data_IF_783737570030
#
_entry.id   IF_783737570030
#
_cell.length_a   1.000
_cell.length_b   1.000
_cell.length_c   1.000
_cell.angle_alpha   90.00
_cell.angle_beta   90.00
_cell.angle_gamma   90.00
#
_symmetry.space_group_name_H-M   'P 1'
#
loop_
_entity.id
_entity.type
_entity.pdbx_description
1 polymer ?
#
# COMPACT_ATOMS: atom_id res chain seq x y z
N UNK A 1 -51.87 -89.34 2.85
CA UNK A 1 -51.75 -89.51 1.31
C UNK A 1 -50.63 -89.03 0.73
N UNK A 2 -49.73 -89.57 0.23
CA UNK A 2 -49.59 -89.21 -1.27
C UNK A 2 -48.39 -87.93 -1.56
N UNK A 3 -47.65 -88.07 -2.02
CA UNK A 3 -46.80 -89.04 -2.78
C UNK A 3 -45.81 -87.84 -3.45
N UNK A 4 -44.62 -88.54 -3.11
CA UNK A 4 -43.45 -89.19 -4.62
C UNK A 4 -43.21 -87.46 -5.24
N UNK A 5 -41.54 -87.53 -5.35
CA UNK A 5 -40.53 -88.26 -6.29
C UNK A 5 -39.86 -87.07 -6.72
N UNK A 6 -38.63 -87.10 -7.19
CA UNK A 6 -37.44 -87.81 -7.37
C UNK A 6 -36.56 -86.76 -7.70
N UNK A 7 -35.22 -87.51 -7.49
CA UNK A 7 -33.75 -87.24 -7.71
C UNK A 7 -33.51 -86.35 -9.41
N UNK A 8 -32.37 -85.75 -9.33
CA UNK A 8 -31.60 -86.26 -9.88
C UNK A 8 -30.38 -85.47 -9.79
N UNK A 9 -29.13 -86.06 -9.22
CA UNK A 9 -27.39 -85.38 -9.20
C UNK A 9 -26.93 -85.29 -10.80
N UNK A 10 -26.61 -83.96 -10.67
CA UNK A 10 -25.08 -84.12 -11.67
C UNK A 10 -24.34 -82.57 -11.30
N UNK A 11 -23.68 -82.82 -10.52
CA UNK A 11 -21.98 -82.93 -11.10
C UNK A 11 -21.73 -81.25 -11.78
N UNK A 12 -20.51 -80.57 -11.58
CA UNK A 12 -20.10 -79.61 -11.95
C UNK A 12 -19.41 -78.87 -11.29
N UNK A 13 -18.03 -78.77 -11.26
CA UNK A 13 -17.06 -77.66 -10.81
C UNK A 13 -17.10 -76.45 -10.66
N UNK A 14 -16.31 -76.64 -9.38
CA UNK A 14 -16.05 -75.04 -8.32
C UNK A 14 -15.06 -74.58 -9.87
N UNK A 15 -15.31 -73.23 -10.26
CA UNK A 15 -14.89 -72.45 -10.88
C UNK A 15 -14.13 -71.07 -9.95
N UNK A 16 -13.46 -71.42 -9.12
CA UNK A 16 -12.75 -70.40 -8.46
C UNK A 16 -12.43 -68.80 -9.14
N UNK A 17 -13.55 -68.07 -9.27
CA UNK A 17 -13.07 -66.73 -10.21
C UNK A 17 -12.62 -65.84 -8.82
N UNK A 18 -11.59 -65.88 -9.64
CA UNK A 18 -10.53 -64.38 -8.58
C UNK A 18 -11.10 -63.49 -9.12
N UNK A 19 -11.84 -62.66 -8.35
CA UNK A 19 -12.20 -61.19 -8.47
C UNK A 19 -10.46 -60.23 -7.89
N UNK A 20 -10.38 -60.13 -9.21
CA UNK A 20 -8.82 -59.09 -9.02
C UNK A 20 -9.48 -57.48 -9.25
N UNK A 21 -10.21 -57.03 -7.89
CA UNK A 21 -10.49 -55.36 -7.53
C UNK A 21 -9.29 -54.64 -7.86
N UNK A 22 -9.41 -54.03 -9.57
CA UNK A 22 -8.41 -53.23 -9.73
C UNK A 22 -9.22 -51.80 -8.81
N UNK A 23 -8.45 -51.54 -7.59
CA UNK A 23 -8.83 -49.95 -7.48
C UNK A 23 -8.44 -48.69 -7.91
N UNK A 24 -9.27 -48.97 -9.00
CA UNK A 24 -8.65 -47.42 -9.59
C UNK A 24 -8.85 -46.12 -8.64
N UNK A 25 -7.87 -46.04 -7.93
CA UNK A 25 -7.66 -44.71 -7.04
C UNK A 25 -7.13 -43.39 -7.99
N UNK A 26 -8.93 -42.55 -8.28
CA UNK A 26 -9.38 -41.36 -8.04
C UNK A 26 -8.60 -40.61 -7.55
N UNK A 27 -7.45 -40.27 -7.79
CA UNK A 27 -6.74 -39.27 -7.16
C UNK A 27 -7.37 -37.92 -7.65
N UNK A 28 -8.62 -37.57 -6.86
CA UNK A 28 -9.13 -36.33 -6.51
C UNK A 28 -7.59 -35.27 -6.21
N UNK A 29 -6.87 -35.07 -7.12
CA UNK A 29 -6.06 -33.56 -6.75
C UNK A 29 -7.01 -32.45 -6.60
N UNK A 30 -7.43 -32.33 -4.94
CA UNK A 30 -7.64 -31.13 -5.02
C UNK A 30 -6.63 -30.13 -5.80
N UNK A 31 -7.03 -29.51 -7.07
CA UNK A 31 -7.01 -28.31 -7.35
C UNK A 31 -6.91 -27.34 -5.89
N UNK A 32 -6.54 -27.20 -5.05
CA UNK A 32 -6.40 -25.71 -3.89
C UNK A 32 -6.25 -24.81 -4.99
N UNK A 33 -7.59 -24.00 -5.85
CA UNK A 33 -7.77 -22.64 -6.57
C UNK A 33 -6.98 -21.76 -5.10
N UNK A 34 -5.85 -21.10 -4.65
CA UNK A 34 -5.26 -20.73 -3.95
C UNK A 34 -6.37 -19.45 -4.11
N UNK A 35 -7.19 -19.46 -2.90
CA UNK A 35 -7.93 -18.85 -2.49
C UNK A 35 -7.67 -17.67 -2.20
N UNK A 36 -7.65 -16.31 -3.65
CA UNK A 36 -6.83 -14.89 -3.61
C UNK A 36 -8.05 -14.46 -1.63
N UNK A 37 -7.25 -14.25 -0.74
CA UNK A 37 -7.76 -13.90 -0.03
C UNK A 37 -7.83 -12.49 0.03
N UNK A 38 -9.31 -11.89 0.19
CA UNK A 38 -9.81 -10.62 0.01
C UNK A 38 -9.32 -10.02 1.35
N UNK A 39 -8.96 -8.91 1.53
CA UNK A 39 -9.34 -7.85 2.86
C UNK A 39 -9.87 -8.25 3.83
N UNK A 40 -9.78 -8.07 5.01
CA UNK A 40 -10.71 -8.21 5.84
C UNK A 40 -10.80 -7.50 6.68
N UNK A 41 -11.77 -6.07 6.70
CA UNK A 41 -11.65 -4.91 7.62
C UNK A 41 -11.79 -5.47 9.24
N UNK A 42 -12.70 -6.53 9.58
CA UNK A 42 -12.81 -6.92 10.87
C UNK A 42 -11.76 -7.56 11.89
N UNK A 43 -10.93 -7.97 10.80
CA UNK A 43 -9.76 -9.21 11.18
C UNK A 43 -8.30 -7.92 10.93
N UNK A 44 -8.43 -6.52 10.69
CA UNK A 44 -7.22 -5.44 10.25
C UNK A 44 -7.58 -4.92 11.79
N UNK A 45 -5.98 -5.09 12.07
CA UNK A 45 -5.22 -3.87 13.07
C UNK A 45 -4.66 -2.66 12.09
N UNK A 46 -5.47 -1.79 12.47
CA UNK A 46 -4.70 -0.67 11.82
C UNK A 46 -3.80 0.40 12.72
N UNK A 47 -2.75 0.74 12.55
CA UNK A 47 -1.37 1.78 13.50
C UNK A 47 -1.09 2.87 12.86
N UNK A 48 -1.66 4.03 13.05
CA UNK A 48 -1.14 5.17 12.39
C UNK A 48 -0.68 6.51 13.14
N UNK A 49 0.53 6.59 12.42
CA UNK A 49 1.10 7.61 13.05
C UNK A 49 1.27 9.03 12.08
N UNK A 50 1.02 10.22 11.83
CA UNK A 50 0.72 11.40 11.14
C UNK A 50 1.44 12.45 12.04
N UNK A 51 2.90 12.81 11.92
CA UNK A 51 3.25 13.76 12.16
C UNK A 51 3.70 15.01 11.31
N UNK A 52 2.84 16.13 11.40
CA UNK A 52 2.82 16.83 10.74
C UNK A 52 3.71 18.25 11.50
N UNK A 53 3.57 18.36 12.54
CA UNK A 53 4.21 19.33 13.36
C UNK A 53 4.57 18.81 14.41
N UNK A 54 6.10 19.18 14.79
CA UNK A 54 7.14 18.74 15.51
C UNK A 54 7.69 20.26 16.76
N UNK A 55 8.15 19.33 17.52
CA UNK A 55 8.31 20.04 18.97
C UNK A 55 9.79 20.43 18.81
N UNK A 56 10.45 20.33 17.74
CA UNK A 56 11.52 21.19 17.39
C UNK A 56 11.71 21.35 15.80
N UNK A 57 11.07 22.58 15.94
CA UNK A 57 10.71 23.57 14.43
C UNK A 57 12.19 24.12 13.95
N UNK A 58 12.95 23.54 14.75
CA UNK A 58 14.16 24.10 14.11
C UNK A 58 15.32 23.34 13.47
N UNK A 59 15.09 21.84 13.33
CA UNK A 59 15.43 20.44 13.05
C UNK A 59 14.73 20.32 11.91
N UNK A 60 12.92 20.31 12.25
CA UNK A 60 12.04 19.80 11.35
C UNK A 60 10.87 20.76 10.93
N UNK A 61 10.74 21.06 10.01
CA UNK A 61 9.75 21.95 9.01
C UNK A 61 8.41 21.82 9.64
N UNK A 62 7.29 22.15 10.09
CA UNK A 62 5.80 22.07 9.86
C UNK A 62 5.45 21.80 8.46
N UNK A 63 4.67 21.13 7.92
CA UNK A 63 3.96 21.11 6.90
C UNK A 63 2.19 21.15 7.12
N UNK A 64 1.71 22.10 5.91
CA UNK A 64 0.21 22.44 6.14
C UNK A 64 -0.78 20.82 6.70
N UNK A 65 -1.61 21.70 7.90
CA UNK A 65 -2.59 20.88 8.67
C UNK A 65 -3.75 20.86 7.89
N UNK A 66 -4.32 21.74 6.97
CA UNK A 66 -5.27 21.58 6.25
C UNK A 66 -5.21 20.24 5.46
N UNK A 67 -6.50 19.87 5.28
CA UNK A 67 -6.93 18.56 4.24
C UNK A 67 -5.29 17.27 4.55
N UNK A 68 -5.88 16.94 5.72
CA UNK A 68 -4.31 15.64 5.94
C UNK A 68 -5.19 14.71 5.25
N UNK A 69 -4.41 13.74 4.74
CA UNK A 69 -4.89 12.80 3.61
C UNK A 69 -4.58 10.99 4.76
N UNK A 70 -3.61 11.75 6.18
CA UNK A 70 -3.54 10.66 6.97
C UNK A 70 -5.05 10.39 7.65
N UNK A 71 -5.75 11.21 7.56
CA UNK A 71 -6.68 11.43 8.73
C UNK A 71 -8.22 11.05 7.77
N UNK A 72 -8.29 11.05 6.62
CA UNK A 72 -8.63 10.67 5.51
C UNK A 72 -8.61 8.96 5.58
N UNK A 73 -7.15 8.35 5.54
CA UNK A 73 -6.97 7.15 5.76
C UNK A 73 -7.74 6.53 6.62
N UNK A 74 -7.61 7.23 7.94
CA UNK A 74 -8.33 7.02 9.08
C UNK A 74 -9.63 6.59 9.11
N UNK A 75 -10.40 7.79 8.20
CA UNK A 75 -11.45 7.61 7.99
C UNK A 75 -12.13 6.67 7.42
N UNK A 76 -11.58 6.49 6.30
CA UNK A 76 -11.57 5.26 5.01
C UNK A 76 -11.60 4.06 6.15
N UNK A 77 -11.01 3.17 6.80
CA UNK A 77 -10.81 2.22 6.97
C UNK A 77 -11.89 2.48 8.18
N UNK A 78 -12.43 3.15 8.81
CA UNK A 78 -13.64 2.72 10.08
C UNK A 78 -14.81 2.88 8.71
N UNK A 79 -14.93 3.64 7.90
CA UNK A 79 -16.01 3.27 6.93
C UNK A 79 -16.05 1.90 6.57
N UNK A 80 -14.92 1.38 6.37
CA UNK A 80 -14.97 -0.05 5.37
C UNK A 80 -15.17 -0.96 7.14
N UNK A 81 -15.28 -0.66 8.18
CA UNK A 81 -15.76 -1.40 9.54
C UNK A 81 -14.37 -1.94 10.54
N UNK A 82 -13.57 -1.84 10.37
CA UNK A 82 -12.43 -2.17 10.63
C UNK A 82 -12.97 -1.31 12.22
N UNK A 83 -12.83 -2.08 13.06
CA UNK A 83 -13.39 -1.96 14.60
C UNK A 83 -12.37 -0.94 15.65
N UNK A 84 -13.43 -0.14 16.01
CA UNK A 84 -12.65 1.21 16.97
C UNK A 84 -10.86 0.86 17.55
N UNK A 85 -11.44 -0.23 18.62
CA UNK A 85 -10.28 -0.70 19.16
C UNK A 85 -9.42 -1.89 18.71
N UNK A 86 -9.20 -1.89 17.29
CA UNK A 86 -7.92 -2.46 16.22
C UNK A 86 -7.89 -1.17 15.31
N UNK A 87 -8.16 0.41 15.88
CA UNK A 87 -7.55 1.56 15.02
C UNK A 87 -6.67 2.34 16.34
N UNK A 88 -5.77 2.72 16.38
CA UNK A 88 -4.51 3.80 16.60
C UNK A 88 -4.16 4.55 15.86
N UNK A 89 -4.67 6.32 16.14
CA UNK A 89 -3.49 6.90 15.50
C UNK A 89 -3.68 7.86 16.26
N UNK A 90 -2.13 8.25 15.92
CA UNK A 90 -1.55 9.05 17.15
C UNK A 90 -1.32 10.21 16.07
N UNK A 91 -1.39 11.29 16.16
CA UNK A 91 -1.48 12.54 15.32
C UNK A 91 -0.64 14.14 16.10
N UNK A 92 0.67 14.67 15.35
CA UNK A 92 1.62 15.65 15.92
C UNK A 92 1.89 15.40 17.44
N UNK A 93 1.60 16.07 18.31
CA UNK A 93 2.09 15.97 19.88
C UNK A 93 1.57 15.07 20.13
N UNK A 94 0.70 13.94 20.24
CA UNK A 94 0.37 12.59 20.63
C UNK A 94 1.46 11.53 19.99
N UNK A 95 2.13 12.18 19.18
CA UNK A 95 3.22 10.86 18.21
C UNK A 95 4.66 11.21 19.10
N UNK A 96 4.49 11.69 20.03
CA UNK A 96 5.83 10.96 20.79
C UNK A 96 6.64 10.04 20.66
N UNK A 97 7.52 9.97 20.76
CA UNK A 97 8.36 8.74 20.30
C UNK A 97 8.47 7.84 21.39
N UNK A 98 8.32 7.93 22.36
CA UNK A 98 7.60 6.95 24.03
C UNK A 98 6.33 6.75 23.70
N UNK A 99 5.57 7.59 23.23
CA UNK A 99 3.87 7.28 23.21
C UNK A 99 4.05 6.20 22.09
N UNK A 100 4.27 6.53 21.19
CA UNK A 100 4.24 5.56 19.31
C UNK A 100 5.16 4.11 19.84
N UNK A 101 6.34 3.88 20.56
CA UNK A 101 6.64 3.16 20.92
C UNK A 101 5.99 2.33 22.00
N UNK A 102 5.42 2.71 22.83
CA UNK A 102 5.20 1.94 23.99
C UNK A 102 3.39 1.72 23.10
N UNK A 103 2.37 2.36 22.93
CA UNK A 103 0.94 2.17 22.00
C UNK A 103 1.68 1.06 21.10
N UNK A 104 2.48 0.66 20.20
CA UNK A 104 2.74 0.00 19.22
C UNK A 104 2.99 -1.18 19.87
N UNK A 105 4.01 -1.27 20.85
CA UNK A 105 4.32 -2.71 21.29
C UNK A 105 2.30 -3.39 22.13
N UNK A 106 2.04 -2.37 22.94
CA UNK A 106 0.93 -2.82 23.74
C UNK A 106 -0.15 -3.12 22.77
N UNK A 107 -0.44 -2.45 21.25
CA UNK A 107 -1.56 -2.50 20.13
C UNK A 107 -1.30 -3.89 19.38
N UNK A 108 0.19 -4.36 19.03
CA UNK A 108 0.42 -5.79 18.34
C UNK A 108 0.36 -6.91 19.54
N UNK A 109 0.54 -6.65 20.65
CA UNK A 109 -0.09 -7.77 21.76
C UNK A 109 -1.36 -8.39 21.40
N UNK A 110 -2.33 -7.64 20.86
CA UNK A 110 -3.56 -7.59 21.31
C UNK A 110 -4.14 -8.53 20.20
N UNK A 111 -3.36 -8.35 19.12
CA UNK A 111 -3.88 -9.36 17.87
C UNK A 111 -3.82 -10.79 17.95
N UNK A 112 -4.48 -11.71 16.96
CA UNK A 112 -4.65 -12.70 16.94
C UNK A 112 -4.06 -13.71 15.86
N UNK A 113 -4.04 -14.95 15.74
CA UNK A 113 -3.55 -15.52 14.89
C UNK A 113 -4.57 -15.20 13.22
N UNK A 114 -4.03 -15.08 12.00
CA UNK A 114 -4.47 -14.82 10.97
C UNK A 114 -4.96 -13.06 10.85
N UNK A 115 -5.31 -12.32 11.85
CA UNK A 115 -5.06 -10.98 11.80
C UNK A 115 -4.34 -10.32 11.10
N UNK A 116 -4.57 -9.57 10.27
CA UNK A 116 -3.73 -8.54 9.10
C UNK A 116 -3.28 -7.14 10.26
N UNK A 117 -2.04 -6.88 10.29
CA UNK A 117 -1.64 -5.54 10.63
C UNK A 117 -1.38 -4.79 9.65
N UNK A 118 -2.06 -3.42 9.44
CA UNK A 118 -1.83 -2.49 8.84
C UNK A 118 -0.93 -1.29 9.40
N UNK A 119 0.30 -0.87 8.93
CA UNK A 119 1.41 0.29 9.23
C UNK A 119 1.33 1.33 8.08
N UNK A 120 0.90 2.32 9.29
CA UNK A 120 1.02 3.64 8.17
C UNK A 120 1.58 4.81 9.23
N UNK A 121 2.34 5.59 8.37
CA UNK A 121 3.59 7.02 8.75
C UNK A 121 3.32 7.76 7.78
N UNK A 122 3.26 8.70 8.11
CA UNK A 122 3.47 10.30 7.27
C UNK A 122 4.14 11.20 8.18
N UNK A 123 4.95 11.96 7.52
CA UNK A 123 6.06 13.08 8.12
C UNK A 123 7.42 13.33 7.73
N UNK A 124 8.50 13.73 8.83
CA UNK A 124 9.85 13.14 8.18
C UNK A 124 10.67 12.02 8.06
N UNK A 125 11.43 11.81 7.59
CA UNK A 125 12.48 10.61 7.46
C UNK A 125 13.53 11.35 7.68
N UNK A 126 14.54 10.47 8.55
CA UNK A 126 15.98 10.66 8.35
C UNK A 126 16.79 9.54 7.99
N UNK A 127 18.27 9.90 8.36
CA UNK A 127 18.72 8.90 8.71
C UNK A 127 19.96 9.41 9.83
N UNK A 128 20.47 8.29 10.48
CA UNK A 128 21.33 8.31 11.71
C UNK A 128 22.62 9.33 10.81
N UNK A 129 23.67 9.53 11.63
CA UNK A 129 24.61 10.68 11.30
C UNK A 129 25.96 9.71 10.37
N UNK A 130 26.13 8.40 11.16
CA UNK A 130 26.39 6.98 10.53
C UNK A 130 25.90 6.68 9.12
N UNK A 131 24.48 6.92 8.72
CA UNK A 131 23.69 6.98 7.92
C UNK A 131 23.64 5.25 7.66
N UNK A 132 23.18 4.31 8.92
CA UNK A 132 22.87 3.19 8.91
C UNK A 132 21.63 2.42 9.56
N UNK A 133 20.97 4.02 9.91
CA UNK A 133 19.76 3.55 10.39
C UNK A 133 18.58 4.77 10.39
N UNK A 134 17.57 4.18 10.04
CA UNK A 134 16.82 5.01 9.59
C UNK A 134 15.76 5.54 10.70
N UNK A 135 14.82 6.58 10.10
CA UNK A 135 14.38 7.47 11.88
C UNK A 135 12.81 7.86 10.88
N UNK A 136 11.55 7.53 11.73
CA UNK A 136 10.47 8.08 11.56
C UNK A 136 10.67 9.28 12.52
N UNK A 137 10.28 11.19 12.03
CA UNK A 137 10.29 11.59 12.96
C UNK A 137 9.32 12.13 13.77
N UNK A 138 9.09 11.31 15.21
CA UNK A 138 7.84 11.69 16.16
C UNK A 138 7.77 12.95 16.57
N UNK A 139 6.93 13.34 17.30
CA UNK A 139 6.92 14.77 17.60
C UNK A 139 8.12 15.52 17.92
N UNK A 140 8.68 14.61 19.07
CA UNK A 140 9.44 15.18 19.90
C UNK A 140 11.05 14.68 19.54
N UNK A 141 11.13 14.07 18.05
CA UNK A 141 12.27 13.64 17.47
C UNK A 141 13.42 14.93 17.74
N UNK A 142 14.55 15.11 18.22
CA UNK A 142 15.53 15.48 18.49
C UNK A 142 16.75 15.12 18.49
N UNK A 143 17.89 15.90 19.19
CA UNK A 143 19.19 15.03 19.24
C UNK A 143 19.50 14.19 20.65
N UNK A 144 18.50 14.35 21.43
CA UNK A 144 18.22 13.13 22.52
C UNK A 144 17.30 12.21 22.58
N UNK A 145 16.73 12.39 21.36
CA UNK A 145 15.49 11.42 21.00
C UNK A 145 16.00 11.25 19.47
N UNK A 146 15.96 10.02 18.63
CA UNK A 146 16.05 9.85 17.85
C UNK A 146 15.38 9.57 16.92
N UNK A 147 13.41 9.07 17.78
CA UNK A 147 12.24 9.20 17.44
C UNK A 147 11.77 7.49 16.57
N UNK A 148 11.44 7.22 15.70
CA UNK A 148 11.26 5.35 15.70
C UNK A 148 12.07 5.04 14.14
N UNK A 149 12.69 4.94 14.68
CA UNK A 149 13.33 3.68 13.48
C UNK A 149 12.74 2.64 12.37
N UNK A 150 13.24 2.48 11.81
CA UNK A 150 12.50 1.34 10.72
C UNK A 150 12.86 -0.49 11.14
N UNK A 151 14.25 -0.39 11.47
CA UNK A 151 14.20 -1.55 12.52
C UNK A 151 13.47 -1.89 13.45
N UNK A 152 13.07 -0.95 14.70
CA UNK A 152 12.60 -1.23 15.63
C UNK A 152 11.18 -1.77 14.87
N UNK A 153 10.53 -1.23 14.30
CA UNK A 153 9.20 -1.35 13.58
C UNK A 153 9.21 -2.87 12.92
N UNK A 154 9.69 -3.03 12.58
CA UNK A 154 9.54 -4.21 12.04
C UNK A 154 10.18 -5.52 13.46
N UNK A 155 11.26 -5.36 14.00
CA UNK A 155 11.61 -6.04 15.29
C UNK A 155 10.24 -6.13 16.38
N UNK A 156 9.75 -5.10 16.54
CA UNK A 156 8.59 -5.39 17.19
C UNK A 156 7.19 -5.55 16.87
N UNK A 157 7.14 -6.06 15.29
CA UNK A 157 6.08 -6.87 14.68
C UNK A 157 6.68 -8.23 14.85
N UNK A 158 7.51 -8.38 14.54
CA UNK A 158 8.26 -9.80 14.81
C UNK A 158 8.08 -10.31 16.08
N UNK A 159 8.41 -9.51 17.32
CA UNK A 159 7.96 -9.76 18.48
C UNK A 159 6.81 -9.98 19.58
N UNK A 160 6.07 -8.89 18.44
CA UNK A 160 4.93 -9.31 19.69
C UNK A 160 3.34 -8.98 18.64
N UNK A 161 3.61 -8.73 17.70
CA UNK A 161 2.13 -9.03 16.28
C UNK A 161 2.03 -10.93 16.29
N UNK A 162 1.05 -11.34 16.72
CA UNK A 162 0.12 -12.87 17.04
C UNK A 162 -0.39 -12.91 15.18
N UNK A 163 -0.49 -12.07 14.68
CA UNK A 163 -0.80 -12.20 13.14
C UNK A 163 0.23 -12.68 12.78
N UNK A 164 -0.48 -13.14 11.25
CA UNK A 164 0.82 -13.50 10.37
C UNK A 164 1.32 -12.68 9.14
N UNK A 165 0.81 -11.59 8.92
CA UNK A 165 0.87 -10.76 7.82
C UNK A 165 0.57 -9.28 7.99
N UNK A 166 1.83 -8.81 7.61
CA UNK A 166 1.67 -7.22 8.05
C UNK A 166 2.03 -6.15 6.94
N UNK A 167 0.51 -4.98 6.68
CA UNK A 167 1.06 -4.52 5.45
C UNK A 167 1.66 -3.00 5.64
N UNK A 168 3.01 -2.98 5.59
CA UNK A 168 3.75 -1.37 5.77
C UNK A 168 3.52 -0.30 4.85
N UNK A 169 3.22 1.16 5.57
CA UNK A 169 3.12 1.75 4.24
C UNK A 169 3.85 3.20 4.60
N UNK A 170 4.42 3.81 4.60
CA UNK A 170 5.10 5.18 4.90
C UNK A 170 4.92 6.02 3.93
N UNK A 171 5.33 7.67 4.11
CA UNK A 171 4.71 9.12 3.21
C UNK A 171 6.02 9.76 4.02
N UNK A 172 7.20 9.46 3.24
CA UNK A 172 8.32 10.36 3.92
C UNK A 172 9.52 9.86 3.44
N UNK A 173 10.84 10.87 3.47
CA UNK A 173 11.64 10.78 2.90
C UNK A 173 12.89 9.30 3.58
N UNK A 174 13.41 8.77 2.61
CA UNK A 174 14.23 7.32 3.34
C UNK A 174 13.25 6.32 3.43
N UNK A 175 11.98 6.39 2.81
CA UNK A 175 10.66 5.33 3.62
C UNK A 175 11.07 4.19 3.32
N UNK A 176 11.61 4.01 1.88
CA UNK A 176 11.87 2.08 1.54
C UNK A 176 12.80 1.26 2.48
N UNK A 177 13.34 2.27 3.51
CA UNK A 177 14.22 1.45 4.52
C UNK A 177 13.51 0.46 5.33
N UNK A 178 12.18 0.44 5.08
CA UNK A 178 11.37 0.00 5.40
C UNK A 178 11.19 -1.79 4.57
N UNK A 179 11.50 -1.45 3.73
CA UNK A 179 11.34 -2.73 2.81
C UNK A 179 12.60 -3.60 2.89
N UNK A 180 13.72 -3.06 2.68
CA UNK A 180 14.93 -3.79 3.38
C UNK A 180 14.63 -4.17 4.42
N UNK A 181 14.22 -3.52 5.74
CA UNK A 181 14.29 -3.89 7.07
C UNK A 181 13.29 -5.43 6.92
N UNK A 182 12.00 -5.19 6.48
CA UNK A 182 10.97 -6.31 6.30
C UNK A 182 11.80 -7.59 5.44
N UNK A 183 12.44 -7.26 4.67
CA UNK A 183 13.14 -8.66 3.94
C UNK A 183 14.31 -8.89 4.21
N UNK A 184 15.51 -8.13 5.59
CA UNK A 184 16.23 -9.05 6.56
C UNK A 184 15.57 -9.64 7.37
N UNK A 185 14.49 -9.15 8.03
CA UNK A 185 14.20 -9.23 9.45
C UNK A 185 12.73 -10.61 9.18
N UNK A 186 12.23 -10.74 8.39
CA UNK A 186 11.46 -11.64 8.18
C UNK A 186 11.38 -13.04 8.43
N UNK A 187 10.88 -13.37 9.92
CA UNK A 187 10.79 -14.95 10.36
C UNK A 187 9.89 -15.42 10.42
N UNK A 188 8.50 -14.91 11.03
CA UNK A 188 7.14 -15.01 11.28
C UNK A 188 6.21 -14.85 10.70
N UNK A 189 6.44 -13.04 10.76
CA UNK A 189 5.31 -12.52 9.79
C UNK A 189 5.57 -12.21 8.45
N UNK A 190 4.98 -12.44 7.56
CA UNK A 190 5.02 -11.82 6.16
C UNK A 190 4.22 -10.99 6.03
N UNK A 191 5.65 -9.52 5.56
CA UNK A 191 5.49 -8.55 5.21
C UNK A 191 5.23 -7.89 3.65
N UNK A 192 3.90 -7.03 3.64
CA UNK A 192 4.01 -6.19 2.19
C UNK A 192 4.48 -4.81 2.71
N UNK A 193 5.36 -4.20 1.81
CA UNK A 193 5.74 -3.06 2.18
C UNK A 193 5.56 -2.14 1.18
N UNK A 194 4.88 -1.09 1.06
CA UNK A 194 4.72 -0.24 -0.20
C UNK A 194 5.00 1.63 0.64
N UNK A 195 6.04 2.11 -0.01
CA UNK A 195 6.32 3.05 0.47
C UNK A 195 6.68 4.67 -0.58
N UNK A 196 6.72 5.55 -0.25
CA UNK A 196 6.20 6.54 -1.20
C UNK A 196 7.87 6.93 -2.03
N UNK A 197 9.00 6.95 -1.30
CA UNK A 197 10.27 7.03 -1.55
C UNK A 197 11.26 5.74 -1.29
N UNK A 198 12.42 5.73 -2.03
CA UNK A 198 13.48 4.80 -1.68
C UNK A 198 14.16 4.79 -0.97
N UNK A 199 15.05 3.89 -0.06
CA UNK A 199 15.83 3.92 0.69
C UNK A 199 17.24 4.69 0.90
N UNK A 200 16.95 5.51 -0.33
CA UNK A 200 18.25 6.37 -0.84
C UNK A 200 17.56 7.91 -1.19
N UNK A 201 16.42 8.30 -1.20
CA UNK A 201 15.72 9.10 -1.39
C UNK A 201 15.17 10.14 -0.84
N UNK A 202 15.08 11.50 -0.57
CA UNK A 202 13.98 12.11 -0.36
C UNK A 202 12.97 12.12 -0.96
N UNK A 203 11.67 12.58 0.21
CA UNK A 203 10.22 12.83 -0.69
C UNK A 203 10.02 14.05 -0.50
N UNK A 204 9.24 14.23 -1.95
CA UNK A 204 8.20 15.66 -1.72
C UNK A 204 7.01 15.81 -0.35
N UNK A 205 6.82 17.59 -0.26
CA UNK A 205 5.67 16.89 0.88
C UNK A 205 4.33 17.21 0.42
N UNK A 206 3.92 16.65 -0.82
CA UNK A 206 2.61 16.56 -1.71
C UNK A 206 1.87 15.27 -0.93
N UNK A 207 0.63 15.08 -1.33
CA UNK A 207 0.21 13.70 -0.55
C UNK A 207 0.02 12.92 -1.83
N UNK A 208 0.60 12.65 -2.99
CA UNK A 208 0.34 12.16 -4.21
C UNK A 208 0.34 10.20 -3.68
N UNK A 209 1.48 9.87 -2.68
CA UNK A 209 1.35 8.94 -2.23
C UNK A 209 0.01 8.15 -1.30
N UNK A 210 -0.01 8.99 -0.67
CA UNK A 210 -1.24 9.04 0.16
C UNK A 210 -2.57 9.18 -0.54
N UNK A 211 -2.78 9.94 -1.68
CA UNK A 211 -3.88 9.82 -2.34
C UNK A 211 -3.96 8.57 -2.96
N UNK A 212 -3.30 8.29 -3.89
CA UNK A 212 -2.81 6.62 -4.75
C UNK A 212 -3.39 5.44 -3.79
N UNK A 213 -2.87 5.45 -2.19
CA UNK A 213 -2.90 4.30 -1.63
C UNK A 213 -4.73 4.47 -1.15
N UNK A 214 -4.80 5.32 -0.85
CA UNK A 214 -6.71 5.89 -0.43
C UNK A 214 -7.42 5.45 -1.87
N UNK A 215 -6.88 5.91 -2.88
CA UNK A 215 -8.00 5.33 -4.37
C UNK A 215 -7.84 3.75 -4.53
N UNK A 216 -7.11 3.06 -4.51
CA UNK A 216 -6.55 1.58 -4.80
C UNK A 216 -7.81 0.97 -3.31
N UNK A 217 -7.09 1.65 -2.01
CA UNK A 217 -7.96 0.86 -1.15
C UNK A 217 -9.60 1.02 -1.31
N UNK A 218 -10.03 2.08 -1.85
CA UNK A 218 -11.49 2.76 -2.39
C UNK A 218 -11.64 1.93 -3.20
N UNK A 219 -11.53 1.43 -4.15
CA UNK A 219 -11.96 0.84 -5.39
C UNK A 219 -12.11 1.51 -6.30
N UNK A 220 -11.69 2.63 -6.61
CA UNK A 220 -10.97 3.43 -7.55
C UNK A 220 -11.13 2.97 -9.07
N UNK A 221 -11.97 2.65 -10.08
CA UNK A 221 -12.03 2.44 -11.27
C UNK A 221 -10.66 2.19 -12.00
N UNK A 222 -10.07 3.72 -12.07
CA UNK A 222 -8.86 3.96 -12.58
C UNK A 222 -7.84 3.00 -11.40
N UNK A 223 -7.81 2.93 -10.41
CA UNK A 223 -6.89 1.85 -9.94
C UNK A 223 -6.58 0.46 -10.03
N UNK A 224 -7.62 0.09 -10.69
CA UNK A 224 -7.78 -1.39 -11.58
C UNK A 224 -6.70 -1.47 -13.06
N UNK A 225 -5.73 -1.52 -13.07
CA UNK A 225 -5.37 -1.41 -14.11
C UNK A 225 -5.13 -2.52 -15.61
N UNK A 226 -5.75 -3.40 -14.76
CA UNK A 226 -5.89 -4.66 -15.91
C UNK A 226 -7.33 -4.80 -16.12
N UNK A 227 -8.36 -3.69 -15.36
CA UNK A 227 -9.59 -3.78 -15.76
C UNK A 227 -10.33 -5.66 -15.76
N UNK A 228 -10.16 -6.06 -14.63
CA UNK A 228 -10.84 -7.00 -14.07
C UNK A 228 -11.76 -7.45 -12.96
N UNK A 229 -12.02 -6.32 -12.61
CA UNK A 229 -12.72 -5.67 -11.69
C UNK A 229 -12.24 -6.00 -10.37
N UNK A 230 -11.28 -5.95 -10.01
CA UNK A 230 -10.40 -6.40 -8.95
C UNK A 230 -8.95 -5.51 -8.74
N UNK A 231 -8.65 -4.99 -7.31
CA UNK A 231 -7.90 -3.89 -7.14
C UNK A 231 -6.27 -4.80 -6.33
N UNK A 232 -5.59 -5.50 -6.89
CA UNK A 232 -4.45 -6.32 -6.14
C UNK A 232 -3.70 -5.49 -5.70
N UNK A 233 -2.76 -5.79 -4.61
CA UNK A 233 -1.88 -5.68 -3.93
C UNK A 233 -0.59 -4.69 -4.99
N UNK A 234 -0.38 -5.72 -6.10
CA UNK A 234 0.39 -5.16 -7.37
C UNK A 234 0.23 -4.85 -7.97
N UNK A 235 -0.95 -4.22 -8.14
CA UNK A 235 -1.70 -3.08 -9.12
C UNK A 235 -1.17 -1.69 -8.22
N UNK A 236 -2.15 -1.82 -6.85
CA UNK A 236 -1.87 -0.64 -6.10
C UNK A 236 -0.44 -0.22 -6.32
N UNK A 237 0.69 -1.04 -6.08
CA UNK A 237 2.09 -0.98 -6.04
C UNK A 237 2.35 -0.39 -7.59
N UNK A 238 2.01 -0.93 -8.65
CA UNK A 238 2.29 -0.45 -9.85
C UNK A 238 1.76 1.15 -10.15
N UNK A 239 0.30 1.12 -9.71
CA UNK A 239 -0.06 2.76 -9.65
C UNK A 239 0.86 3.78 -8.93
N UNK A 240 0.73 3.41 -7.42
CA UNK A 240 1.79 4.45 -7.02
C UNK A 240 2.99 4.37 -7.54
N UNK A 241 3.80 3.14 -7.96
CA UNK A 241 5.26 3.62 -8.64
C UNK A 241 5.00 4.62 -9.70
N UNK A 242 3.63 4.58 -10.47
CA UNK A 242 3.64 5.16 -11.71
C UNK A 242 3.33 6.73 -11.23
N UNK A 243 2.46 6.95 -9.98
CA UNK A 243 2.20 8.21 -9.85
C UNK A 243 3.19 9.17 -9.29
N UNK A 244 4.52 8.44 -8.45
CA UNK A 244 4.84 9.14 -7.57
C UNK A 244 6.20 9.13 -8.53
N UNK A 245 6.61 8.61 -9.75
CA UNK A 245 7.64 8.83 -10.80
C UNK A 245 7.24 9.95 -11.88
N UNK A 246 5.81 10.14 -11.90
CA UNK A 246 5.20 10.81 -13.16
C UNK A 246 4.79 12.10 -12.25
N UNK A 247 4.03 12.35 -10.91
CA UNK A 247 4.14 13.51 -10.73
C UNK A 247 5.15 13.90 -9.43
N UNK A 248 6.20 13.39 -9.12
CA UNK A 248 6.65 13.66 -8.00
C UNK A 248 8.65 13.71 -8.39
N UNK A 249 8.67 12.74 -9.78
CA UNK A 249 9.89 12.97 -9.96
C UNK A 249 10.69 11.55 -8.81
N UNK A 250 10.00 10.41 -8.05
CA UNK A 250 10.31 9.82 -6.95
C UNK A 250 10.19 8.43 -7.58
N UNK A 251 10.96 7.76 -7.04
CA UNK A 251 10.80 6.28 -6.67
C UNK A 251 10.12 5.64 -5.54
N UNK A 252 8.94 4.86 -5.16
CA UNK A 252 8.75 4.14 -4.81
C UNK A 252 9.37 2.86 -5.02
N UNK A 253 9.34 2.16 -2.75
CA UNK A 253 9.30 1.04 -3.28
C UNK A 253 8.10 0.31 -2.62
N UNK A 254 8.74 -1.05 -3.47
CA UNK A 254 7.24 -2.22 -2.87
C UNK A 254 8.31 -3.41 -3.23
N UNK A 255 8.01 -4.16 -1.56
CA UNK A 255 8.55 -5.96 -1.44
C UNK A 255 7.34 -6.47 -0.78
N UNK A 256 7.18 -7.88 -1.15
CA UNK A 256 6.56 -9.07 -0.32
C UNK A 256 7.57 -9.73 0.53
N UNK A 257 7.35 -10.53 1.29
CA UNK A 257 8.24 -11.41 1.61
C UNK A 257 7.26 -12.36 2.15
N UNK A 258 7.64 -13.82 2.70
CA UNK A 258 7.22 -14.84 2.83
C UNK A 258 6.06 -15.23 2.11
N UNK A 259 4.77 -15.68 2.82
CA UNK A 259 3.48 -15.61 2.26
C UNK A 259 2.13 -14.95 1.93
N UNK A 260 2.83 -13.33 2.16
CA UNK A 260 2.03 -12.56 1.57
C UNK A 260 1.79 -12.19 0.29
N UNK A 261 0.61 -12.85 -0.25
CA UNK A 261 0.93 -12.97 -1.95
C UNK A 261 0.36 -11.27 -2.64
N UNK A 262 1.18 -11.21 -4.05
CA UNK A 262 1.43 -9.78 -4.56
C UNK A 262 -0.06 -9.50 -4.87
N UNK A 263 -0.79 -10.78 -5.08
CA UNK A 263 -2.23 -10.93 -5.88
C UNK A 263 -3.19 -10.86 -4.86
N UNK A 264 -3.09 -10.45 -3.75
CA UNK A 264 -3.66 -10.59 -2.73
C UNK A 264 -5.00 -9.33 -3.15
N UNK A 265 -6.23 -9.33 -3.05
CA UNK A 265 -7.50 -8.45 -3.59
C UNK A 265 -7.49 -7.38 -2.41
N UNK A 266 -7.39 -5.99 -2.24
CA UNK A 266 -7.52 -5.07 -1.53
C UNK A 266 -8.54 -4.51 -1.69
N UNK A 267 -9.11 -4.27 -2.86
CA UNK A 267 -10.59 -3.79 -3.06
C UNK A 267 -10.99 -4.50 -4.33
N UNK A 268 -12.88 -4.53 -4.40
CA UNK A 268 -13.27 -4.33 -5.80
C UNK A 268 -13.45 -3.17 -6.48
N UNK A 269 -13.08 -3.47 -8.01
CA UNK A 269 -13.28 -1.91 -8.20
C UNK A 269 -14.23 -1.75 -9.16
N UNK A 270 -15.30 -0.39 -9.73
CA UNK A 270 -16.13 0.03 -10.48
C UNK A 270 -15.70 -0.38 -11.60
N UNK A 271 -16.84 -0.23 -12.82
CA UNK A 271 -16.10 -0.46 -14.58
C UNK A 271 -15.38 1.12 -15.25
N UNK A 272 -14.33 0.62 -15.07
CA UNK A 272 -14.14 1.82 -16.45
C UNK A 272 -14.56 2.82 -17.41
N UNK A 273 -15.45 3.32 -17.26
CA UNK A 273 -16.27 4.25 -18.37
C UNK A 273 -15.54 3.95 -19.88
N UNK A 274 -14.18 4.06 -19.82
CA UNK A 274 -13.49 4.36 -20.96
C UNK A 274 -12.19 4.16 -20.88
N UNK A 275 -11.16 3.45 -21.89
CA UNK A 275 -10.17 3.06 -21.99
C UNK A 275 -8.97 4.65 -21.04
N UNK A 276 -9.02 5.85 -21.68
CA UNK A 276 -8.58 6.84 -21.37
C UNK A 276 -8.61 6.94 -20.02
N UNK A 277 -9.34 6.42 -18.42
CA UNK A 277 -9.49 6.69 -17.45
C UNK A 277 -8.53 5.71 -16.88
N UNK A 278 -7.34 6.54 -15.93
CA UNK A 278 -5.97 5.96 -15.33
C UNK A 278 -5.21 6.50 -16.01
N UNK A 279 -5.40 6.96 -17.08
CA UNK A 279 -3.92 7.88 -18.13
C UNK A 279 -3.37 8.65 -17.47
N UNK A 280 -2.63 9.00 -16.70
CA UNK A 280 -1.58 10.06 -16.57
C UNK A 280 -1.41 11.14 -17.62
N UNK A 281 -1.89 12.28 -17.82
CA UNK A 281 -2.00 13.50 -18.73
C UNK A 281 -1.09 14.83 -17.96
N UNK A 282 -0.97 15.39 -19.01
CA UNK A 282 -0.47 16.90 -18.64
C UNK A 282 -1.49 17.66 -19.37
N UNK A 283 -2.22 18.78 -18.28
CA UNK A 283 -3.36 19.33 -18.62
C UNK A 283 -3.22 21.07 -18.89
N UNK A 284 -3.82 21.62 -19.74
CA UNK A 284 -3.18 22.79 -20.55
C UNK A 284 -4.66 24.04 -19.21
N UNK A 285 -4.38 24.29 -18.15
CA UNK A 285 -5.18 25.08 -17.86
C UNK A 285 -4.22 26.79 -17.06
N UNK A 286 -4.89 27.79 -17.45
CA UNK A 286 -4.16 28.72 -17.28
C UNK A 286 -2.88 29.51 -18.16
N UNK A 287 -2.93 28.53 -19.51
CA UNK A 287 -1.56 28.77 -19.85
C UNK A 287 -0.67 28.00 -19.79
N UNK A 288 -0.51 27.32 -18.46
CA UNK A 288 0.34 26.29 -17.99
C UNK A 288 -0.14 24.95 -18.15
N UNK A 289 0.82 23.91 -18.14
CA UNK A 289 0.95 22.68 -18.07
C UNK A 289 0.94 21.70 -16.96
N UNK A 290 -0.30 21.23 -16.43
CA UNK A 290 -0.48 20.66 -14.93
C UNK A 290 -0.41 18.92 -15.22
N UNK A 291 0.08 18.23 -13.86
CA UNK A 291 -0.05 16.88 -14.27
C UNK A 291 -1.15 16.72 -13.59
N UNK A 292 -1.35 15.77 -14.18
CA UNK A 292 -3.08 15.18 -14.10
C UNK A 292 -3.22 13.86 -14.32
N UNK A 293 -4.37 13.36 -13.70
CA UNK A 293 -4.54 11.85 -13.72
C UNK A 293 -6.35 12.05 -14.31
N UNK A 294 -6.61 11.29 -15.39
CA UNK A 294 -8.08 11.54 -16.51
C UNK A 294 -8.73 10.13 -14.84
N UNK A 295 -9.68 10.70 -14.38
CA UNK A 295 -10.24 9.72 -13.27
C UNK A 295 -11.64 9.38 -14.24
N UNK A 296 -12.72 10.31 -14.93
CA UNK A 296 -13.48 9.73 -15.48
C UNK A 296 -13.23 10.19 -17.33
N UNK A 297 -14.51 9.75 -18.13
CA UNK A 297 -14.36 10.01 -19.44
C UNK A 297 -15.40 9.96 -19.96
N UNK A 298 -16.14 11.29 -20.36
CA UNK A 298 -17.58 11.25 -21.26
C UNK A 298 -18.07 11.61 -22.28
N UNK A 299 -18.48 11.42 -23.42
CA UNK A 299 -18.53 12.48 -24.69
C UNK A 299 -17.29 13.20 -25.03
N UNK A 300 -16.45 12.86 -24.84
CA UNK A 300 -15.84 13.14 -25.46
C UNK A 300 -14.56 14.36 -24.48
N UNK A 301 -15.27 14.22 -23.21
CA UNK A 301 -14.30 15.03 -22.07
C UNK A 301 -14.10 14.14 -21.26
N UNK A 302 -12.83 15.15 -20.64
CA UNK A 302 -12.35 13.96 -19.40
C UNK A 302 -11.97 14.54 -18.39
N UNK A 303 -12.69 13.94 -17.22
CA UNK A 303 -12.39 14.60 -15.99
C UNK A 303 -11.06 14.40 -15.36
N UNK A 304 -10.52 15.33 -14.91
CA UNK A 304 -9.14 15.00 -14.56
C UNK A 304 -8.83 15.42 -13.04
N UNK A 305 -8.22 14.99 -12.15
CA UNK A 305 -7.64 15.15 -10.74
C UNK A 305 -6.39 15.13 -11.34
N UNK A 306 -5.82 16.53 -10.22
CA UNK A 306 -4.47 17.51 -10.73
C UNK A 306 -3.65 16.86 -9.40
N UNK A 307 -2.65 16.38 -9.62
CA UNK A 307 -1.98 16.02 -8.69
C UNK A 307 -1.01 17.14 -7.25
N UNK A 308 -1.26 16.99 -6.17
CA UNK A 308 -1.13 17.75 -4.87
C UNK A 308 -2.39 18.70 -4.89
N UNK A 309 -3.07 18.79 -5.28
CA UNK A 309 -4.36 19.38 -5.26
C UNK A 309 -5.43 18.58 -4.68
N UNK A 310 -6.75 19.62 -4.44
CA UNK A 310 -8.00 18.80 -3.61
C UNK A 310 -8.71 18.22 -4.82
N UNK A 311 -9.81 17.25 -4.54
CA UNK A 311 -10.47 16.91 -4.95
C UNK A 311 -11.63 18.27 -5.57
N UNK A 312 -11.75 19.07 -5.06
CA UNK A 312 -12.77 20.32 -5.35
C UNK A 312 -12.11 21.04 -6.57
N UNK A 313 -10.93 20.68 -6.62
CA UNK A 313 -10.17 21.33 -7.90
C UNK A 313 -10.48 20.18 -9.36
N UNK A 314 -11.19 19.06 -9.21
CA UNK A 314 -11.16 18.24 -10.74
C UNK A 314 -11.90 19.17 -11.40
N UNK A 315 -11.39 18.89 -12.57
CA UNK A 315 -12.21 19.45 -13.89
C UNK A 315 -12.93 18.77 -14.66
N UNK A 316 -13.59 19.18 -15.64
CA UNK A 316 -13.66 18.75 -17.28
C UNK A 316 -13.37 19.53 -18.23
N UNK A 317 -12.18 18.40 -18.67
CA UNK A 317 -11.64 19.05 -19.83
C UNK A 317 -11.59 18.47 -21.31
N UNK A 318 -11.25 19.07 -22.39
CA UNK A 318 -11.01 18.66 -23.92
C UNK A 318 -10.22 18.09 -24.27
N UNK A 319 -10.24 17.18 -24.96
CA UNK A 319 -8.43 16.70 -25.60
C UNK A 319 -7.99 17.95 -26.04
N UNK A 320 -8.15 18.75 -26.67
CA UNK A 320 -7.29 19.95 -26.86
C UNK A 320 -6.74 20.66 -25.54
N UNK A 321 -7.05 20.76 -24.42
CA UNK A 321 -6.36 20.82 -23.13
C UNK A 321 -5.42 19.86 -23.29
N UNK A 322 -5.40 18.41 -23.45
CA UNK A 322 -4.77 17.46 -22.51
C UNK A 322 -3.25 17.29 -23.57
N UNK A 323 -2.27 16.54 -23.22
CA UNK A 323 -1.22 16.25 -24.08
C UNK A 323 -0.90 14.99 -23.38
N UNK A 324 -0.06 13.81 -23.86
CA UNK A 324 1.11 13.13 -23.64
C UNK A 324 2.16 13.58 -22.79
N UNK A 325 2.00 13.11 -21.36
CA UNK A 325 3.12 13.37 -20.84
C UNK A 325 4.70 13.29 -21.32
N UNK A 326 5.40 14.64 -21.58
CA UNK A 326 6.78 14.21 -21.76
C UNK A 326 7.56 13.22 -21.03
N UNK A 327 8.04 11.62 -21.58
CA UNK A 327 8.94 10.69 -21.11
C UNK A 327 9.80 11.08 -19.77
N UNK A 328 9.81 11.70 -18.92
CA UNK A 328 10.85 11.84 -18.20
C UNK A 328 11.69 10.39 -18.04
N UNK A 329 12.59 10.46 -18.85
CA UNK A 329 13.64 9.69 -19.05
C UNK A 329 14.29 9.91 -17.50
N UNK A 330 14.18 8.70 -16.57
CA UNK A 330 14.36 8.81 -15.10
C UNK A 330 15.77 9.05 -15.50
N UNK A 331 16.90 10.06 -14.55
CA UNK A 331 17.94 10.42 -14.49
C UNK A 331 18.60 9.90 -14.30
N UNK A 332 19.77 8.93 -14.78
CA UNK A 332 20.54 8.48 -14.79
C UNK A 332 21.41 8.25 -12.84
N UNK A 333 21.60 9.12 -12.85
CA UNK A 333 21.03 9.04 -11.20
C UNK A 333 20.32 8.18 -10.40
N UNK A 334 18.98 7.69 -11.09
CA UNK A 334 18.22 7.06 -10.00
C UNK A 334 18.73 5.52 -10.71
N UNK A 335 19.75 5.39 -11.56
CA UNK A 335 19.68 4.19 -11.93
C UNK A 335 20.62 3.57 -11.61
N UNK A 336 22.13 4.23 -10.49
CA UNK A 336 23.13 3.37 -9.83
C UNK A 336 22.95 4.02 -8.40
N UNK A 337 23.37 2.63 -7.84
CA UNK A 337 23.67 2.91 -6.23
C UNK A 337 25.29 2.92 -6.37
N UNK A 338 25.71 3.70 -5.39
CA UNK A 338 26.72 4.31 -4.80
C UNK A 338 27.24 5.66 -5.71
N UNK A 339 27.84 6.34 -4.44
CA UNK A 339 27.89 7.47 -5.13
C UNK A 339 27.31 8.77 -4.96
N UNK A 340 26.77 9.01 -3.83
CA UNK A 340 26.24 10.50 -3.39
C UNK A 340 26.40 10.85 -1.73
N UNK A 341 27.75 11.09 -2.06
CA UNK A 341 28.11 12.07 -1.05
C UNK A 341 27.40 12.98 0.04
N UNK A 342 27.13 12.87 1.29
CA UNK A 342 26.47 13.30 2.18
C UNK A 342 26.73 14.62 2.27
N UNK A 343 26.18 15.68 1.00
CA UNK A 343 25.90 17.10 1.51
C UNK A 343 24.46 17.35 2.12
N UNK A 344 24.60 17.61 3.74
CA UNK A 344 23.27 18.00 4.41
C UNK A 344 23.23 19.67 4.00
N UNK A 345 22.12 19.82 2.69
CA UNK A 345 22.17 21.15 2.50
C UNK A 345 21.02 21.17 3.25
N UNK A 346 20.75 22.24 4.25
CA UNK A 346 19.93 22.92 4.95
C UNK A 346 19.31 23.57 3.39
N UNK A 347 18.00 22.74 3.01
CA UNK A 347 17.86 23.31 2.09
C UNK A 347 16.59 24.06 2.45
N UNK A 348 16.56 24.90 2.71
CA UNK A 348 15.31 26.15 2.52
C UNK A 348 14.86 26.14 1.31
N UNK A 349 14.39 24.66 0.73
CA UNK A 349 12.84 24.48 0.26
C UNK A 349 11.55 24.85 0.81
N UNK A 350 11.53 26.55 0.31
CA UNK A 350 10.07 26.88 0.48
C UNK A 350 9.69 25.61 -0.96
N UNK A 351 8.89 24.76 -0.13
CA UNK A 351 7.66 24.51 -1.41
C UNK A 351 6.85 25.59 -1.63
N UNK A 352 7.11 26.51 -2.46
CA UNK A 352 6.23 27.34 -3.12
C UNK A 352 5.05 26.33 -3.87
N UNK A 353 4.17 26.47 -2.82
CA UNK A 353 2.37 26.25 -3.24
C UNK A 353 2.60 26.52 -4.73
N UNK A 354 2.19 25.86 -5.87
CA UNK A 354 1.78 26.18 -6.95
C UNK A 354 0.62 26.77 -6.99
N UNK A 355 0.53 28.04 -7.81
CA UNK A 355 -0.80 28.59 -7.57
C UNK A 355 -1.95 27.95 -8.20
N UNK A 356 -3.45 27.59 -7.44
CA UNK A 356 -4.38 26.96 -8.10
C UNK A 356 -4.61 27.78 -9.72
N UNK A 357 -5.04 26.72 -10.29
CA UNK A 357 -6.02 27.31 -11.53
C UNK A 357 -7.04 27.87 -11.32
N UNK A 358 -7.67 27.81 -10.40
CA UNK A 358 -8.83 29.15 -10.10
C UNK A 358 -8.25 30.16 -9.01
N UNK A 359 -6.96 30.04 -8.78
CA UNK A 359 -6.38 31.13 -8.16
C UNK A 359 -6.72 32.67 -8.50
N UNK A 360 -7.70 33.73 -8.22
CA UNK A 360 -7.77 35.16 -8.38
C UNK A 360 -5.81 35.20 -8.93
N UNK A 361 -5.48 36.19 -10.42
CA UNK A 361 -4.54 37.43 -9.93
C UNK A 361 -4.61 38.13 -8.69
N UNK A 362 -3.53 38.50 -8.16
CA UNK A 362 -3.01 39.29 -7.53
C UNK A 362 -3.56 40.86 -7.75
#
# INVERSE_FOLDING_TARGET
MNSNNSSHRRGGKLCLALFVLLGCGLFFGSNAIAQTRDWEPQRTWMFVVGTLQWKHRDMFDSFPQKNRRDAQLVQFFRQQGVPNQQLVYLQDAQATTRQVKTAFAAFLAKAREGDLLFVYYCGHGYKSDDARTTFFATYDAGEDTPGWSTDSIVRDIEKYFKGSRAFLTADCCYSGSLTQQARRLNQRVSFACLTSSSASQLSTGNWTFTETLIAGLSGKAFADLNSDGQITLSELAEDVKEDMAFAEEQLSSFTTTGSFAPDTVLARAGRKSNPQVSKRVEVRSEGKWWKARVIDARGGAFHVHYYGWEDSDDEWVRLSQIREPKLVEYPARLKGGSDLETRVVSGKGHARRARRPSDPLP
#
